data_IF_848561599106
#
_entry.id   IF_848561599106
#
_cell.length_a   1.000
_cell.length_b   1.000
_cell.length_c   1.000
_cell.angle_alpha   90.00
_cell.angle_beta   90.00
_cell.angle_gamma   90.00
#
_symmetry.space_group_name_H-M   'P 1'
#
loop_
_entity.id
_entity.type
_entity.pdbx_description
1 polymer ?
#
# COMPACT_ATOMS: atom_id res chain seq x y z
N UNK A 1 17.70 14.50 19.26
CA UNK A 1 18.30 14.43 18.48
C UNK A 1 17.56 13.35 17.54
N UNK A 2 17.92 13.63 15.83
CA UNK A 2 17.52 12.22 15.26
C UNK A 2 18.00 11.30 15.25
N UNK A 3 17.36 9.81 15.66
CA UNK A 3 18.03 8.41 15.62
C UNK A 3 19.03 8.20 14.39
N UNK A 4 19.97 7.74 14.89
CA UNK A 4 21.12 7.63 13.68
C UNK A 4 20.65 6.46 13.08
N UNK A 5 20.25 5.88 12.81
CA UNK A 5 19.80 3.90 12.57
C UNK A 5 18.16 4.40 11.94
N UNK A 6 18.11 3.68 10.64
CA UNK A 6 16.62 3.47 10.45
C UNK A 6 16.51 2.36 10.17
N UNK A 7 16.13 1.76 11.46
CA UNK A 7 15.15 -0.17 11.63
C UNK A 7 14.04 -0.05 10.76
N UNK A 8 13.72 -0.96 9.94
CA UNK A 8 13.11 -1.78 9.33
C UNK A 8 12.37 -3.28 9.23
N UNK A 9 11.14 -2.93 10.02
CA UNK A 9 11.52 -5.39 10.15
C UNK A 9 9.96 -5.69 8.86
N UNK A 10 10.56 -6.49 8.11
CA UNK A 10 9.43 -6.62 7.34
C UNK A 10 8.99 -8.31 7.72
N UNK A 11 7.75 -8.02 8.09
CA UNK A 11 7.10 -9.59 8.39
C UNK A 11 6.52 -10.03 7.20
N UNK A 12 6.84 -11.98 6.97
CA UNK A 12 6.78 -12.01 5.64
C UNK A 12 7.68 -12.17 4.49
N UNK A 13 8.38 -13.35 4.12
CA UNK A 13 9.46 -12.89 2.99
C UNK A 13 9.12 -13.96 2.00
N UNK A 14 7.48 -13.60 1.97
CA UNK A 14 7.13 -14.20 0.17
C UNK A 14 7.53 -13.48 -0.49
N UNK A 15 6.87 -13.57 -1.96
CA UNK A 15 7.46 -12.79 -3.37
C UNK A 15 7.54 -11.06 -2.60
N UNK A 16 6.41 -10.58 -2.35
CA UNK A 16 6.15 -8.81 -1.55
C UNK A 16 6.68 -8.44 -0.73
N UNK A 17 7.14 -9.09 0.11
CA UNK A 17 8.08 -8.73 1.40
C UNK A 17 9.47 -9.03 0.51
N UNK A 18 9.91 -9.79 -0.09
CA UNK A 18 11.63 -9.52 -0.56
C UNK A 18 11.29 -8.44 -1.66
N UNK A 19 10.66 -8.52 -2.22
CA UNK A 19 10.61 -7.41 -3.26
C UNK A 19 10.60 -6.21 -2.62
N UNK A 20 9.57 -6.01 -1.53
CA UNK A 20 9.86 -5.03 -0.69
C UNK A 20 11.25 -4.76 -0.19
N UNK A 21 12.00 -5.67 0.09
CA UNK A 21 13.46 -5.50 0.18
C UNK A 21 14.40 -5.03 -0.19
N UNK A 22 14.36 -5.95 -1.25
CA UNK A 22 15.43 -5.56 -2.66
C UNK A 22 14.72 -4.28 -3.36
N UNK A 23 13.50 -3.35 -3.49
CA UNK A 23 13.23 -2.36 -3.64
C UNK A 23 14.12 -1.05 -2.65
N UNK A 24 14.03 -1.62 -1.21
CA UNK A 24 14.25 -0.74 -0.30
C UNK A 24 15.61 -0.21 -0.18
N UNK A 25 16.43 -1.86 -0.50
CA UNK A 25 18.19 -1.92 -0.48
C UNK A 25 18.59 -1.13 -1.57
N UNK A 26 17.89 -1.21 -3.14
CA UNK A 26 18.08 -0.21 -4.34
C UNK A 26 18.31 0.89 -4.28
N UNK A 27 17.06 1.42 -2.87
CA UNK A 27 16.95 2.69 -3.04
C UNK A 27 17.13 3.59 -1.48
N UNK A 28 18.30 2.99 -1.07
CA UNK A 28 19.18 3.10 0.37
C UNK A 28 17.86 3.86 1.23
N UNK A 29 16.93 3.14 1.25
CA UNK A 29 16.05 3.71 2.17
C UNK A 29 16.00 3.26 3.97
N UNK A 30 16.78 2.54 3.76
CA UNK A 30 17.08 2.21 5.30
C UNK A 30 17.90 1.73 5.84
N UNK A 31 18.58 1.85 7.03
CA UNK A 31 19.99 1.21 7.60
C UNK A 31 20.38 -0.03 7.84
N UNK A 32 19.12 -0.79 8.73
CA UNK A 32 18.92 -1.86 8.67
C UNK A 32 17.60 -2.25 8.35
N UNK A 33 17.36 -3.42 8.07
CA UNK A 33 16.45 -4.30 7.38
C UNK A 33 16.31 -5.72 8.38
N UNK A 34 15.36 -5.90 8.63
CA UNK A 34 14.84 -7.40 9.38
C UNK A 34 13.92 -7.89 8.83
N UNK A 35 14.57 -9.44 8.35
CA UNK A 35 13.28 -10.18 7.52
C UNK A 35 12.89 -11.24 8.73
N UNK A 36 11.47 -11.43 8.82
CA UNK A 36 10.79 -12.45 10.15
C UNK A 36 9.71 -13.23 9.32
N UNK A 37 9.82 -14.40 9.06
CA UNK A 37 8.59 -15.82 8.44
C UNK A 37 8.19 -16.76 9.64
N UNK A 38 7.51 -17.10 9.07
CA UNK A 38 7.42 -18.40 10.25
C UNK A 38 8.15 -19.46 9.74
N UNK A 39 8.87 -19.43 8.56
CA UNK A 39 10.09 -20.25 7.88
C UNK A 39 11.10 -19.53 8.21
N UNK A 40 11.67 -19.58 9.33
CA UNK A 40 13.05 -18.99 9.20
C UNK A 40 14.14 -19.35 8.64
N UNK A 41 14.39 -20.51 8.13
CA UNK A 41 15.30 -20.79 7.10
C UNK A 41 15.52 -19.69 5.69
N UNK A 42 14.23 -19.96 5.19
CA UNK A 42 13.11 -19.26 4.56
C UNK A 42 13.85 -17.60 4.66
N UNK A 43 13.48 -17.00 5.88
CA UNK A 43 13.73 -15.76 5.64
C UNK A 43 15.37 -15.60 5.96
N UNK A 44 16.46 -16.51 6.66
CA UNK A 44 17.77 -16.30 6.79
C UNK A 44 18.08 -16.47 5.14
N UNK A 45 18.01 -17.56 4.77
CA UNK A 45 18.11 -17.67 2.75
C UNK A 45 18.10 -15.98 1.95
N UNK A 46 16.67 -15.65 2.05
CA UNK A 46 16.21 -14.35 1.34
C UNK A 46 17.23 -13.14 2.21
N UNK A 47 17.62 -13.00 3.37
CA UNK A 47 18.66 -12.37 4.01
C UNK A 47 20.22 -12.34 3.59
N UNK A 48 20.55 -13.68 2.90
CA UNK A 48 21.80 -13.76 3.05
C UNK A 48 22.14 -13.51 1.60
N UNK A 49 20.72 -13.62 0.24
CA UNK A 49 20.99 -13.65 -1.25
C UNK A 49 20.84 -11.91 -1.35
N UNK A 50 20.05 -11.34 -0.44
CA UNK A 50 19.88 -9.85 -0.26
C UNK A 50 21.35 -9.03 0.13
N UNK A 51 22.16 -9.99 0.89
CA UNK A 51 23.73 -9.03 1.55
C UNK A 51 24.29 -9.50 0.45
N UNK A 52 24.64 -10.65 -0.28
CA UNK A 52 25.41 -10.80 -1.82
C UNK A 52 25.39 -9.88 -2.56
N UNK A 53 23.96 -9.04 -2.80
CA UNK A 53 24.20 -7.98 -3.66
C UNK A 53 24.49 -6.49 -2.81
N UNK A 54 24.97 -6.27 -1.57
CA UNK A 54 25.34 -5.08 -1.12
C UNK A 54 26.82 -4.43 -1.71
N UNK A 55 27.62 -5.14 -2.19
CA UNK A 55 28.57 -4.40 -2.80
C UNK A 55 28.45 -3.55 -4.05
N UNK A 56 27.32 -3.83 -4.77
CA UNK A 56 27.04 -2.78 -5.40
C UNK A 56 25.74 -2.09 -5.46
N UNK A 57 25.06 -1.92 -4.08
CA UNK A 57 24.05 -0.73 -3.55
C UNK A 57 24.46 0.45 -3.31
N UNK A 58 23.52 1.66 -3.43
CA UNK A 58 24.14 2.85 -3.36
C UNK A 58 24.36 2.79 -1.85
N UNK A 59 23.91 2.29 -1.10
CA UNK A 59 24.07 2.72 0.96
C UNK A 59 24.54 1.05 1.09
N UNK A 60 24.84 0.98 2.31
CA UNK A 60 25.24 0.05 3.41
C UNK A 60 24.01 -0.39 3.81
N UNK A 61 23.53 -1.15 3.48
CA UNK A 61 22.47 -1.71 4.79
C UNK A 61 23.01 -3.02 5.08
N UNK A 62 22.31 -2.94 6.61
CA UNK A 62 22.84 -4.07 7.24
C UNK A 62 21.49 -4.97 6.97
N UNK A 63 21.61 -6.39 6.73
CA UNK A 63 20.18 -7.15 6.85
C UNK A 63 20.68 -8.39 7.11
N UNK A 64 19.38 -8.83 8.14
CA UNK A 64 19.45 -10.27 8.44
C UNK A 64 17.78 -10.82 8.86
N UNK A 65 18.16 -12.38 9.16
CA UNK A 65 16.81 -13.07 9.74
C UNK A 65 16.51 -12.88 11.00
N UNK A 66 15.88 -11.99 11.85
CA UNK A 66 15.47 -12.48 13.46
C UNK A 66 13.87 -12.63 13.44
N UNK A 67 13.58 -12.67 14.93
CA UNK A 67 12.23 -12.63 15.41
C UNK A 67 11.83 -11.33 15.61
N UNK A 68 10.74 -11.57 16.14
CA UNK A 68 9.99 -10.18 16.76
C UNK A 68 10.45 -9.70 17.89
N UNK A 69 11.44 -10.32 18.57
CA UNK A 69 12.34 -8.70 19.47
C UNK A 69 12.42 -7.96 18.61
N UNK A 70 13.08 -8.26 17.68
CA UNK A 70 13.34 -7.23 16.49
C UNK A 70 12.84 -5.80 16.17
N UNK A 71 11.27 -6.30 16.59
CA UNK A 71 9.99 -4.95 16.61
C UNK A 71 10.66 -3.64 17.64
N UNK A 72 11.13 -4.58 19.08
CA UNK A 72 11.64 -3.27 19.83
C UNK A 72 11.39 -1.76 19.54
N UNK A 73 12.51 -1.90 19.02
CA UNK A 73 13.66 -0.65 18.92
C UNK A 73 13.52 -0.27 17.20
N UNK A 74 12.59 -0.74 16.31
CA UNK A 74 12.41 -0.64 14.84
C UNK A 74 11.45 0.68 15.02
N UNK A 75 11.53 1.10 13.59
CA UNK A 75 11.39 2.41 13.48
C UNK A 75 10.06 2.44 12.07
N UNK A 76 10.03 1.02 11.73
CA UNK A 76 8.75 1.11 11.23
C UNK A 76 8.61 -0.85 11.06
N UNK A 77 7.57 -1.40 10.69
CA UNK A 77 7.29 -2.72 10.54
C UNK A 77 5.91 -2.85 9.41
N UNK A 78 6.46 -3.69 8.31
CA UNK A 78 6.20 -4.10 6.91
C UNK A 78 5.36 -4.91 7.31
N UNK A 79 3.99 -4.95 6.57
CA UNK A 79 3.45 -6.17 7.04
C UNK A 79 2.69 -7.44 5.79
N UNK A 80 3.43 -8.05 5.53
CA UNK A 80 3.28 -8.75 3.79
C UNK A 80 2.95 -10.16 4.36
N UNK A 81 2.62 -10.91 5.22
CA UNK A 81 2.18 -11.93 5.73
C UNK A 81 0.91 -12.50 5.74
N UNK A 82 0.49 -13.26 5.04
CA UNK A 82 -0.75 -14.01 4.77
C UNK A 82 -0.94 -15.05 3.27
N UNK A 83 -2.21 -15.54 3.43
CA UNK A 83 -2.14 -16.59 2.29
C UNK A 83 -3.11 -16.17 1.69
N UNK A 84 -2.55 -16.98 0.33
CA UNK A 84 -3.37 -16.82 -1.09
C UNK A 84 -4.31 -17.73 -0.84
N UNK A 85 -5.55 -17.35 -1.69
CA UNK A 85 -7.23 -18.09 -1.67
C UNK A 85 -6.82 -19.99 -2.31
N UNK A 86 -6.93 -20.39 -1.80
CA UNK A 86 -7.22 -21.86 -2.41
C UNK A 86 -8.55 -22.55 -3.42
N UNK A 87 -8.46 -23.26 -4.17
CA UNK A 87 -9.13 -23.71 -4.90
C UNK A 87 -10.44 -24.12 -3.92
N UNK A 88 -11.58 -23.88 -4.16
CA UNK A 88 -12.66 -24.14 -3.40
C UNK A 88 -12.86 -23.42 -1.79
N UNK A 89 -11.98 -22.81 -1.59
CA UNK A 89 -11.78 -21.38 -0.27
C UNK A 89 -12.46 -19.79 -1.03
N UNK A 90 -13.50 -19.62 -0.23
CA UNK A 90 -14.62 -18.66 -0.64
C UNK A 90 -13.50 -17.60 -0.03
N UNK A 91 -13.81 -15.83 -0.42
CA UNK A 91 -13.33 -14.87 -0.34
C UNK A 91 -13.77 -14.56 1.19
N UNK A 92 -14.78 -14.75 2.07
CA UNK A 92 -15.10 -14.51 3.26
C UNK A 92 -14.14 -15.73 3.60
N UNK A 93 -14.35 -16.63 3.61
CA UNK A 93 -13.18 -17.55 4.40
C UNK A 93 -11.51 -17.22 4.55
N UNK A 94 -11.39 -16.66 3.62
CA UNK A 94 -9.63 -16.12 3.09
C UNK A 94 -9.78 -14.71 4.10
N UNK A 95 -10.51 -13.92 3.80
CA UNK A 95 -10.40 -13.43 4.68
C UNK A 95 -10.68 -12.87 6.24
N UNK A 96 -11.34 -13.92 6.43
CA UNK A 96 -11.68 -14.43 8.24
C UNK A 96 -9.68 -15.13 8.30
N UNK A 97 -9.27 -16.09 7.88
CA UNK A 97 -8.29 -16.46 7.93
C UNK A 97 -7.24 -15.49 7.88
N UNK A 98 -7.02 -14.81 7.38
CA UNK A 98 -6.07 -13.74 7.08
C UNK A 98 -6.19 -12.75 8.34
N UNK A 99 -7.32 -12.22 8.72
CA UNK A 99 -7.85 -11.74 10.12
C UNK A 99 -6.83 -12.22 11.16
N UNK A 100 -6.87 -13.30 11.39
CA UNK A 100 -6.53 -13.73 12.58
C UNK A 100 -5.03 -13.82 12.10
N UNK A 101 -4.31 -14.72 11.08
CA UNK A 101 -3.26 -14.36 11.03
C UNK A 101 -2.60 -12.82 11.69
N UNK A 102 -2.96 -12.19 10.98
CA UNK A 102 -3.23 -10.71 11.34
C UNK A 102 -2.90 -9.91 12.61
N UNK A 103 -3.79 -10.28 13.55
CA UNK A 103 -3.98 -10.25 14.82
C UNK A 103 -3.11 -10.94 15.71
N UNK A 104 -2.68 -12.43 15.29
CA UNK A 104 -1.55 -12.55 15.84
C UNK A 104 0.18 -12.14 15.52
N UNK A 105 0.08 -11.51 14.41
CA UNK A 105 1.67 -11.00 14.08
C UNK A 105 1.26 -9.91 14.89
N UNK A 106 0.36 -8.86 14.98
CA UNK A 106 0.27 -7.87 15.74
C UNK A 106 0.32 -7.77 17.04
N UNK A 107 0.02 -8.71 17.77
CA UNK A 107 -0.05 -9.38 18.93
C UNK A 107 1.40 -9.21 19.38
N UNK A 108 2.43 -10.33 18.44
CA UNK A 108 3.45 -10.30 18.69
C UNK A 108 4.46 -9.24 18.93
N UNK A 109 4.81 -8.35 17.39
CA UNK A 109 4.78 -7.11 17.61
C UNK A 109 4.64 -6.25 18.74
N UNK A 110 3.13 -5.85 19.11
CA UNK A 110 3.34 -5.00 20.43
C UNK A 110 3.58 -5.98 21.79
N UNK A 111 3.48 -6.98 21.47
CA UNK A 111 4.41 -7.60 22.58
C UNK A 111 6.16 -7.54 23.04
N UNK A 112 6.59 -7.15 21.80
CA UNK A 112 8.00 -6.85 22.07
C UNK A 112 8.26 -5.89 22.28
N UNK A 113 7.23 -4.45 22.16
CA UNK A 113 7.45 -3.23 23.08
C UNK A 113 7.23 -2.09 21.66
N UNK A 114 6.98 -2.57 20.16
CA UNK A 114 7.23 -1.81 19.12
C UNK A 114 6.07 -0.38 19.54
N UNK A 115 6.96 0.56 19.25
CA UNK A 115 6.33 2.08 19.25
C UNK A 115 6.31 2.72 17.68
N UNK A 116 6.78 2.22 16.68
CA UNK A 116 6.83 2.76 15.69
C UNK A 116 5.57 3.29 15.09
N UNK A 117 5.45 3.02 13.42
CA UNK A 117 4.37 2.73 12.61
C UNK A 117 4.72 1.35 12.11
N UNK A 118 2.96 1.09 11.61
CA UNK A 118 2.55 -0.20 10.99
C UNK A 118 2.58 0.40 9.91
N UNK A 119 2.80 -0.65 8.52
CA UNK A 119 2.62 -0.70 7.42
C UNK A 119 1.74 -2.11 6.71
N UNK A 120 0.78 -1.86 6.14
CA UNK A 120 -0.22 -3.24 5.85
C UNK A 120 -0.37 -3.40 4.46
N UNK A 121 0.45 -4.86 3.89
CA UNK A 121 0.63 -4.56 2.36
C UNK A 121 -0.11 -5.73 2.22
N UNK A 122 -0.77 -6.67 3.01
CA UNK A 122 -1.38 -8.00 3.04
C UNK A 122 -2.48 -7.70 2.69
N UNK A 123 -3.70 -8.42 1.57
CA UNK A 123 -4.56 -8.37 1.05
C UNK A 123 -5.60 -9.04 2.14
N UNK A 124 -7.32 -8.74 2.42
CA UNK A 124 -7.71 -7.45 1.63
C UNK A 124 -6.59 -6.28 2.58
N UNK A 125 -6.38 -5.49 2.07
CA UNK A 125 -5.48 -4.50 2.79
C UNK A 125 -6.53 -3.70 3.78
N UNK A 126 -7.35 -2.62 3.25
CA UNK A 126 -8.25 -1.88 4.03
C UNK A 126 -8.80 -2.59 5.28
N UNK A 127 -9.64 -3.91 5.21
CA UNK A 127 -9.92 -4.63 6.04
C UNK A 127 -8.79 -4.74 7.09
N UNK A 128 -7.41 -5.83 6.41
CA UNK A 128 -6.19 -5.69 7.81
C UNK A 128 -5.76 -4.66 8.37
N UNK A 129 -5.90 -3.77 7.06
CA UNK A 129 -5.45 -2.46 7.96
C UNK A 129 -6.55 -1.92 9.69
N UNK A 130 -7.25 -2.13 9.20
CA UNK A 130 -8.13 -1.76 10.17
C UNK A 130 -8.51 -2.72 11.40
N UNK A 131 -8.03 -4.02 10.76
CA UNK A 131 -7.85 -5.05 12.26
C UNK A 131 -6.74 -4.75 13.22
N UNK A 132 -5.38 -4.83 12.18
CA UNK A 132 -4.02 -4.10 12.38
C UNK A 132 -4.11 -2.78 13.80
N UNK A 133 -4.65 -1.84 13.47
CA UNK A 133 -5.05 -0.91 14.40
C UNK A 133 -5.69 -1.18 15.33
N UNK A 134 -6.91 -2.37 15.35
CA UNK A 134 -8.19 -2.24 16.41
C UNK A 134 -6.52 -3.63 17.54
N UNK A 135 -5.91 -4.02 16.76
CA UNK A 135 -5.38 -4.81 17.96
C UNK A 135 -4.24 -4.17 18.44
N UNK A 136 -3.35 -3.01 17.82
CA UNK A 136 -2.29 -2.67 17.73
C UNK A 136 -2.21 -1.77 18.99
N UNK A 137 -3.39 -1.07 19.40
CA UNK A 137 -3.88 -0.02 20.12
C UNK A 137 -3.26 1.45 19.78
N UNK A 138 -2.07 1.55 18.27
CA UNK A 138 -1.81 2.50 18.28
C UNK A 138 -2.77 3.74 17.59
N UNK A 139 -2.13 4.79 17.70
CA UNK A 139 -3.09 6.06 17.17
C UNK A 139 -3.17 5.62 15.52
N UNK A 140 -4.65 5.88 14.89
CA UNK A 140 -4.83 5.57 13.53
C UNK A 140 -3.79 6.22 12.46
N UNK A 141 -3.13 7.47 13.08
CA UNK A 141 -2.31 7.89 11.55
C UNK A 141 -0.62 6.97 12.02
N UNK A 142 -0.66 6.42 12.63
CA UNK A 142 0.38 5.26 12.86
C UNK A 142 0.35 3.78 12.69
N UNK A 143 -0.69 4.22 11.69
CA UNK A 143 -1.48 2.45 11.01
C UNK A 143 -1.57 2.55 9.44
N UNK A 144 -0.93 2.64 8.67
CA UNK A 144 -1.12 3.00 7.04
C UNK A 144 -1.38 1.79 6.46
N UNK A 145 -2.01 1.54 5.45
CA UNK A 145 -2.54 0.25 4.84
C UNK A 145 -1.65 1.07 3.44
N UNK A 146 -0.82 0.03 2.04
CA UNK A 146 -1.04 0.56 1.06
C UNK A 146 -1.74 1.10 0.13
N UNK A 147 -3.31 0.68 0.74
CA UNK A 147 -4.26 1.25 0.02
C UNK A 147 -4.14 1.04 -1.77
N UNK A 148 -4.17 2.25 -2.19
CA UNK A 148 -4.89 2.81 -3.75
C UNK A 148 -3.43 3.17 -4.14
N UNK A 149 -2.22 3.02 -3.63
CA UNK A 149 -0.85 3.95 -4.11
C UNK A 149 -0.33 2.85 -5.53
N UNK A 150 -0.56 1.64 -5.63
CA UNK A 150 -0.15 1.04 -6.89
C UNK A 150 -1.09 1.13 -7.90
N UNK A 151 -2.56 1.44 -7.49
CA UNK A 151 -3.38 1.34 -8.59
C UNK A 151 -3.56 2.71 -9.19
N UNK A 152 -3.45 3.52 -7.90
CA UNK A 152 -2.74 4.98 -8.76
C UNK A 152 -1.45 5.13 -9.26
N UNK A 153 -0.36 4.01 -8.90
CA UNK A 153 0.94 4.09 -10.52
C UNK A 153 0.33 3.64 -11.72
N UNK A 154 -0.79 2.67 -11.88
CA UNK A 154 -1.53 2.00 -12.93
C UNK A 154 -2.20 3.38 -13.88
N UNK A 155 -2.86 3.76 -12.71
CA UNK A 155 -3.64 5.27 -13.34
C UNK A 155 -3.05 5.64 -14.32
N UNK A 156 -1.63 6.54 -13.43
CA UNK A 156 -0.94 7.56 -14.25
C UNK A 156 -0.16 6.94 -15.57
N UNK A 157 0.35 5.40 -15.46
CA UNK A 157 0.85 4.79 -16.21
C UNK A 157 -0.01 4.81 -17.41
N UNK A 158 -1.26 4.44 -17.37
CA UNK A 158 -2.04 4.13 -18.46
C UNK A 158 -2.66 5.76 -18.90
N UNK A 159 -2.94 6.29 -18.37
CA UNK A 159 -3.20 7.61 -19.39
C UNK A 159 -1.54 7.91 -19.78
N UNK A 160 -0.45 8.16 -19.32
CA UNK A 160 0.77 8.20 -19.78
C UNK A 160 0.44 7.73 -21.21
N UNK A 161 0.61 6.67 -21.35
CA UNK A 161 0.45 5.44 -22.68
C UNK A 161 -0.13 6.16 -23.33
N UNK A 162 -1.39 6.51 -23.36
CA UNK A 162 -2.56 7.38 -24.10
C UNK A 162 -1.71 8.42 -24.73
N UNK A 163 -1.49 9.41 -23.74
CA UNK A 163 -0.96 10.57 -23.86
C UNK A 163 0.05 10.68 -24.57
N UNK A 164 1.22 9.73 -24.78
CA UNK A 164 2.71 9.52 -24.68
C UNK A 164 3.45 10.49 -23.71
N UNK A 165 3.23 10.45 -22.30
CA UNK A 165 4.07 11.66 -21.49
C UNK A 165 4.72 10.72 -20.58
N UNK A 166 5.61 11.45 -20.07
CA UNK A 166 6.08 10.12 -18.70
C UNK A 166 4.87 10.52 -17.67
N UNK A 167 4.76 8.80 -16.78
CA UNK A 167 4.00 8.78 -15.86
C UNK A 167 3.88 9.83 -14.44
N UNK A 168 5.01 10.53 -14.50
CA UNK A 168 5.57 11.61 -13.71
C UNK A 168 4.62 13.00 -13.89
N UNK A 169 4.69 13.14 -14.98
CA UNK A 169 4.03 14.50 -15.39
C UNK A 169 1.49 14.24 -15.32
N UNK A 170 1.62 13.11 -14.79
CA UNK A 170 0.34 12.44 -14.78
C UNK A 170 -0.37 12.88 -12.92
N UNK A 171 -0.91 13.46 -12.52
CA UNK A 171 -1.19 13.60 -11.26
C UNK A 171 -3.20 13.43 -11.53
N UNK A 172 -3.21 12.21 -10.56
CA UNK A 172 -4.56 12.02 -10.47
C UNK A 172 -4.28 10.29 -9.41
N UNK A 173 -5.62 10.07 -9.15
CA UNK A 173 -5.55 9.65 -8.13
C UNK A 173 -6.68 8.35 -7.81
N UNK A 174 -6.43 6.96 -7.80
CA UNK A 174 -7.90 6.00 -7.38
C UNK A 174 -7.87 5.89 -5.92
N UNK A 175 -9.30 6.41 -5.66
CA UNK A 175 -9.87 6.34 -4.42
C UNK A 175 -10.57 4.72 -3.81
N UNK A 176 -10.90 4.53 -2.91
CA UNK A 176 -11.89 3.88 -1.97
C UNK A 176 -11.02 2.31 -1.67
N UNK A 177 -11.85 1.34 -2.01
CA UNK A 177 -10.88 -0.02 -1.51
C UNK A 177 -10.26 -0.48 -2.46
N UNK A 178 -8.95 -1.05 -2.28
CA UNK A 178 -8.07 -1.58 -2.94
C UNK A 178 -8.73 -2.96 -3.42
N UNK A 179 -9.12 -2.71 -4.76
CA UNK A 179 -10.02 -4.34 -5.36
C UNK A 179 -11.34 -3.51 -6.44
N UNK A 180 -12.13 -4.37 -6.60
CA UNK A 180 -13.15 -4.31 -7.38
C UNK A 180 -14.16 -3.22 -7.66
N UNK A 181 -14.16 -2.52 -6.52
CA UNK A 181 -15.19 -0.89 -5.86
C UNK A 181 -14.04 0.24 -6.31
N UNK A 182 -12.75 -0.23 -6.61
CA UNK A 182 -11.84 1.62 -6.80
C UNK A 182 -12.88 2.45 -7.66
N UNK A 183 -12.32 4.09 -7.77
CA UNK A 183 -13.00 4.80 -8.27
C UNK A 183 -11.60 5.78 -8.88
N UNK A 184 -11.61 5.68 -10.20
CA UNK A 184 -10.87 6.99 -10.22
C UNK A 184 -11.62 8.68 -10.33
N UNK A 185 -10.47 9.22 -9.83
CA UNK A 185 -10.58 10.58 -9.39
C UNK A 185 -10.55 11.19 -10.55
N UNK A 186 -11.29 11.18 -11.97
CA UNK A 186 -11.22 12.22 -12.80
C UNK A 186 -10.88 13.49 -13.02
N UNK A 187 -12.06 14.22 -12.42
CA UNK A 187 -12.41 15.34 -12.16
C UNK A 187 -11.12 16.13 -11.39
N UNK A 188 -10.00 15.07 -10.87
CA UNK A 188 -8.95 15.85 -10.20
C UNK A 188 -7.78 15.27 -10.49
N UNK A 189 -7.42 14.82 -11.86
CA UNK A 189 -6.43 14.41 -12.57
C UNK A 189 -6.29 15.51 -13.57
N UNK A 190 -5.03 15.57 -13.70
CA UNK A 190 -3.90 16.56 -14.54
C UNK A 190 -2.95 16.05 -15.25
N UNK A 191 -2.71 16.22 -16.70
CA UNK A 191 -1.34 16.07 -17.16
C UNK A 191 -0.23 17.46 -17.33
N UNK A 192 0.69 17.75 -16.65
CA UNK A 192 1.02 18.80 -16.70
C UNK A 192 0.50 20.05 -16.35
N UNK A 193 -0.58 19.83 -15.18
CA UNK A 193 -0.95 21.31 -14.79
C UNK A 193 -2.77 21.21 -15.41
N UNK A 194 -2.62 20.44 -16.84
CA UNK A 194 -4.10 20.35 -17.49
C UNK A 194 -5.34 19.73 -16.93
N UNK A 195 -6.41 20.19 -17.05
CA UNK A 195 -7.44 18.60 -16.86
C UNK A 195 -7.38 17.66 -17.58
N UNK A 196 -7.42 16.56 -16.98
CA UNK A 196 -8.03 15.40 -18.07
C UNK A 196 -8.98 15.87 -19.15
N UNK A 197 -9.67 16.56 -18.49
CA UNK A 197 -11.10 16.45 -19.60
C UNK A 197 -11.04 17.26 -20.63
N UNK A 198 -10.16 18.49 -20.38
CA UNK A 198 -9.52 19.15 -21.79
C UNK A 198 -8.91 18.58 -22.55
N UNK A 199 -8.45 17.19 -22.70
CA UNK A 199 -7.93 16.35 -23.34
C UNK A 199 -9.03 15.56 -23.80
N UNK A 200 -10.04 15.23 -23.61
CA UNK A 200 -11.13 14.77 -23.93
C UNK A 200 -12.16 15.88 -25.31
N UNK A 201 -12.50 17.07 -23.84
CA UNK A 201 -13.10 17.41 -24.82
C UNK A 201 -12.65 19.01 -25.75
N UNK A 202 -11.91 19.02 -25.80
CA UNK A 202 -11.09 20.10 -26.60
C UNK A 202 -9.60 19.61 -27.47
N UNK A 203 -8.94 18.83 -26.86
CA UNK A 203 -7.99 18.34 -27.97
C UNK A 203 -8.33 17.06 -28.63
N UNK A 204 -9.01 15.80 -28.01
CA UNK A 204 -9.60 14.86 -28.82
C UNK A 204 -8.21 13.64 -28.85
N UNK A 205 -7.60 14.08 -28.20
CA UNK A 205 -6.27 13.21 -27.87
C UNK A 205 -7.12 11.71 -26.70
N UNK A 206 -7.65 12.28 -26.20
CA UNK A 206 -8.10 10.77 -25.23
C UNK A 206 -9.84 11.22 -25.58
N UNK A 207 -10.86 10.32 -26.01
CA UNK A 207 -11.65 9.64 -26.12
C UNK A 207 -12.81 9.42 -24.73
N UNK A 208 -14.05 10.19 -24.95
CA UNK A 208 -14.27 9.49 -23.28
C UNK A 208 -14.62 8.12 -22.94
N UNK A 209 -14.87 7.31 -23.87
CA UNK A 209 -14.70 5.58 -24.27
C UNK A 209 -13.45 5.27 -23.43
N UNK A 210 -12.28 5.97 -23.76
CA UNK A 210 -11.24 5.61 -23.10
C UNK A 210 -10.91 5.86 -21.72
N UNK A 211 -11.80 6.86 -21.02
CA UNK A 211 -11.62 6.52 -20.03
C UNK A 211 -12.06 5.49 -19.01
N UNK A 212 -12.51 5.23 -19.24
CA UNK A 212 -13.63 3.62 -19.23
C UNK A 212 -12.54 2.74 -19.32
N UNK A 213 -12.31 2.58 -20.47
CA UNK A 213 -10.76 1.31 -20.79
C UNK A 213 -10.04 1.65 -19.75
N UNK A 214 -9.18 2.73 -19.57
CA UNK A 214 -8.31 3.32 -18.45
C UNK A 214 -9.07 2.49 -17.26
N UNK A 215 -10.28 3.01 -16.41
CA UNK A 215 -10.32 2.39 -15.62
C UNK A 215 -10.06 1.20 -15.08
N UNK A 216 -10.62 0.29 -16.15
CA UNK A 216 -10.95 -1.56 -16.18
C UNK A 216 -9.83 -1.38 -16.69
N UNK A 217 -8.69 -1.06 -17.15
CA UNK A 217 -7.62 -1.80 -17.11
C UNK A 217 -6.28 -1.67 -15.86
N UNK A 218 -7.17 -0.50 -15.17
CA UNK A 218 -6.15 -0.31 -13.61
C UNK A 218 -6.62 -1.26 -12.90
N UNK A 219 -8.05 -1.71 -12.90
CA UNK A 219 -8.89 -2.37 -12.27
C UNK A 219 -8.52 -4.29 -12.57
N UNK A 220 -8.18 -4.23 -13.57
CA UNK A 220 -8.38 -5.50 -14.04
C UNK A 220 -6.52 -5.95 -14.40
N UNK A 221 -5.92 -4.94 -13.68
CA UNK A 221 -4.10 -5.70 -14.37
C UNK A 221 -3.32 -6.14 -13.01
N UNK A 222 -4.15 -6.66 -12.05
CA UNK A 222 -3.59 -7.88 -11.06
C UNK A 222 -3.97 -9.23 -11.47
N UNK A 223 -5.28 -9.01 -12.01
CA UNK A 223 -6.16 -10.32 -12.61
C UNK A 223 -4.69 -10.76 -13.87
N UNK A 224 -4.14 -10.26 -14.60
CA UNK A 224 -3.96 -10.08 -16.23
C UNK A 224 -2.64 -10.66 -15.58
N UNK A 225 -1.70 -9.85 -15.07
CA UNK A 225 -0.82 -10.29 -14.20
C UNK A 225 -0.42 -11.64 -13.44
N UNK A 226 -1.53 -12.12 -12.94
CA UNK A 226 -1.33 -13.18 -11.92
C UNK A 226 -1.99 -14.63 -12.69
N UNK A 227 -2.68 -14.26 -14.01
CA UNK A 227 -2.98 -15.30 -15.35
C UNK A 227 -1.90 -15.45 -16.00
N UNK A 228 -0.83 -14.65 -16.13
CA UNK A 228 0.41 -14.87 -16.89
C UNK A 228 1.68 -15.07 -15.98
N UNK A 229 1.88 -14.73 -14.75
CA UNK A 229 3.34 -15.00 -14.10
C UNK A 229 2.70 -15.99 -12.77
N UNK A 230 1.74 -16.13 -12.30
CA UNK A 230 0.81 -16.67 -10.81
C UNK A 230 1.09 -15.63 -9.68
N UNK A 231 1.84 -14.41 -10.00
CA UNK A 231 2.13 -13.47 -8.82
C UNK A 231 1.91 -12.56 -9.71
N UNK A 232 1.62 -11.39 -8.35
CA UNK A 232 2.80 -9.80 -8.69
C UNK A 232 3.18 -9.47 -7.49
N UNK A 233 4.12 -8.66 -7.70
CA UNK A 233 5.21 -8.35 -6.52
C UNK A 233 5.70 -7.05 -6.78
N UNK A 234 6.76 -7.49 -7.71
CA UNK A 234 7.25 -6.11 -8.14
C UNK A 234 6.68 -4.23 -8.07
N UNK A 235 5.22 -4.44 -8.80
CA UNK A 235 4.48 -2.93 -8.67
C UNK A 235 4.09 -2.52 -7.26
N UNK A 236 3.53 -3.44 -6.54
CA UNK A 236 3.76 -3.55 -4.64
C UNK A 236 4.93 -3.31 -3.58
N UNK A 237 5.39 -3.74 -4.51
CA UNK A 237 6.94 -3.69 -3.85
C UNK A 237 7.51 -2.18 -3.81
N UNK A 238 8.12 -1.41 -5.21
CA UNK A 238 8.07 -0.40 -5.50
C UNK A 238 7.32 0.65 -4.60
N UNK A 239 6.18 0.04 -4.69
CA UNK A 239 4.29 0.90 -3.59
C UNK A 239 5.07 1.73 -2.53
N UNK A 240 4.74 0.35 -2.08
CA UNK A 240 5.48 0.43 -0.45
C UNK A 240 6.72 0.36 -0.02
N UNK A 241 7.94 0.28 -0.66
CA UNK A 241 9.02 0.88 -0.30
C UNK A 241 8.93 2.44 -0.32
N UNK A 242 7.90 3.24 -1.93
CA UNK A 242 7.56 4.45 -1.50
C UNK A 242 6.95 5.42 -0.14
N UNK A 243 5.80 4.40 -0.01
CA UNK A 243 5.59 4.41 1.73
C UNK A 243 6.66 4.63 2.82
N UNK A 244 7.57 3.94 2.66
CA UNK A 244 8.58 3.76 3.65
C UNK A 244 9.46 4.74 3.67
N UNK A 245 9.93 5.01 2.79
CA UNK A 245 10.87 6.36 2.03
C UNK A 245 10.01 7.55 2.59
N UNK A 246 8.80 7.47 2.32
CA UNK A 246 8.04 9.08 3.11
C UNK A 246 7.75 9.32 4.35
N UNK A 247 7.98 7.89 4.84
CA UNK A 247 8.27 8.07 6.65
C UNK A 247 9.15 8.41 6.67
N UNK A 248 9.81 7.30 6.84
CA UNK A 248 11.33 7.24 7.09
C UNK A 248 12.36 8.86 6.27
N UNK A 249 12.10 9.40 5.63
CA UNK A 249 12.70 10.77 5.21
C UNK A 249 11.79 12.42 5.75
N UNK A 250 10.70 12.02 6.48
CA UNK A 250 10.02 12.97 6.53
C UNK A 250 9.75 14.03 5.69
N UNK A 251 9.43 13.35 3.94
CA UNK A 251 9.33 13.53 3.43
C UNK A 251 8.03 14.44 3.33
N UNK A 252 6.87 14.56 3.90
CA UNK A 252 5.54 15.01 3.42
C UNK A 252 4.84 14.28 2.58
N UNK A 253 4.83 13.46 1.69
CA UNK A 253 4.18 13.36 0.66
C UNK A 253 3.14 13.18 0.67
N UNK A 254 2.45 13.58 -0.68
CA UNK A 254 1.04 13.16 -0.91
C UNK A 254 0.66 11.57 -1.39
N UNK A 255 0.80 10.55 -0.76
CA UNK A 255 -0.02 8.88 -1.11
C UNK A 255 -1.26 8.81 -1.20
N UNK A 256 -1.80 7.90 -1.76
CA UNK A 256 -2.98 7.42 -1.61
C UNK A 256 -3.07 6.30 -1.05
N UNK A 257 -2.86 6.35 0.25
CA UNK A 257 -2.71 5.16 1.34
C UNK A 257 -4.51 5.04 1.95
N UNK A 258 -4.02 3.94 2.52
CA UNK A 258 -5.36 3.24 3.40
C UNK A 258 -4.98 4.23 4.15
N UNK A 259 -5.92 5.43 4.73
CA UNK A 259 -5.88 5.79 5.63
C UNK A 259 -7.17 5.78 6.63
N UNK A 260 -7.61 6.00 8.42
CA UNK A 260 -8.84 6.10 8.82
C UNK A 260 -9.57 7.46 8.43
N UNK A 261 -10.41 7.42 8.27
CA UNK A 261 -11.44 8.06 7.76
C UNK A 261 -12.28 8.05 9.02
N UNK A 262 -12.53 9.85 9.81
CA UNK A 262 -13.10 9.98 10.81
C UNK A 262 -13.97 11.53 10.34
N UNK A 263 -14.57 11.33 9.06
CA UNK A 263 -15.95 12.41 8.78
C UNK A 263 -15.54 12.39 7.13
N UNK A 264 -13.99 12.63 6.59
CA UNK A 264 -13.81 13.48 5.35
C UNK A 264 -14.97 12.53 4.03
N UNK A 265 -14.89 12.67 3.08
CA UNK A 265 -16.43 12.25 2.40
C UNK A 265 -16.97 12.17 2.72
N UNK A 266 -17.73 12.56 4.05
CA UNK A 266 -19.21 12.25 5.05
C UNK A 266 -18.92 10.55 5.47
N UNK A 267 -17.70 10.03 5.53
CA UNK A 267 -17.50 8.71 6.24
C UNK A 267 -16.55 8.94 6.93
N UNK A 268 -17.01 7.40 7.90
CA UNK A 268 -16.04 7.64 9.45
C UNK A 268 -15.92 5.83 9.48
N UNK A 269 -14.92 5.99 10.53
CA UNK A 269 -14.85 4.68 11.03
C UNK A 269 -14.08 3.50 10.21
N UNK A 270 -13.35 3.76 9.71
CA UNK A 270 -13.09 2.86 8.30
C UNK A 270 -11.85 3.45 7.51
N UNK A 271 -10.85 2.60 7.54
CA UNK A 271 -9.45 2.66 6.25
C UNK A 271 -9.87 2.35 5.09
N UNK A 272 -9.38 3.15 4.07
CA UNK A 272 -9.63 3.22 2.72
C UNK A 272 -9.00 3.63 2.06
N UNK A 273 -8.39 3.97 0.43
CA UNK A 273 -7.47 4.51 -0.06
C UNK A 273 -8.21 5.58 -0.54
N UNK A 274 -7.17 6.73 0.40
CA UNK A 274 -7.42 8.06 -0.18
C UNK A 274 -6.16 9.25 -0.06
N UNK A 275 -6.10 9.99 -0.72
CA UNK A 275 -4.91 11.22 -0.77
C UNK A 275 -4.45 11.42 0.23
N UNK A 276 -3.50 11.34 1.11
CA UNK A 276 -2.78 11.60 2.69
C UNK A 276 -1.19 12.46 2.28
N UNK A 277 -1.45 13.03 3.76
CA UNK A 277 -0.12 13.44 3.59
C UNK A 277 0.48 12.83 5.03
N UNK A 278 2.23 11.73 4.11
CA UNK A 278 2.67 11.02 4.80
C UNK A 278 3.96 11.49 5.49
N UNK A 279 4.21 11.62 6.81
CA UNK A 279 5.49 11.98 7.17
C UNK A 279 6.32 10.99 8.15
N UNK A 280 7.09 11.54 8.69
CA UNK A 280 7.64 10.93 10.04
C UNK A 280 6.85 10.15 11.29
N UNK A 281 5.60 10.64 11.16
CA UNK A 281 4.75 10.64 12.11
C UNK A 281 3.43 9.60 11.97
N UNK A 282 3.74 8.86 10.34
CA UNK A 282 2.46 8.40 9.65
C UNK A 282 1.70 9.67 8.88
N UNK A 283 0.33 8.89 8.95
CA UNK A 283 -0.25 10.02 8.29
C UNK A 283 -0.90 10.80 9.05
N UNK A 284 -0.65 12.08 8.51
CA UNK A 284 -0.47 13.56 8.93
C UNK A 284 -2.03 14.03 9.01
N UNK A 285 -2.43 13.99 7.82
CA UNK A 285 -3.64 14.55 7.25
C UNK A 285 -4.34 13.45 5.98
N UNK A 286 -5.27 13.57 5.86
CA UNK A 286 -5.89 13.00 4.69
C UNK A 286 -6.45 14.51 4.30
N UNK A 287 -6.34 14.39 2.36
CA UNK A 287 -6.49 15.60 1.98
C UNK A 287 -8.18 15.56 1.28
N UNK A 288 -8.89 15.87 1.44
CA UNK A 288 -10.24 15.76 0.81
C UNK A 288 -10.71 16.21 -0.08
N UNK A 289 -10.72 15.22 -1.54
CA UNK A 289 -11.12 15.99 -3.03
C UNK A 289 -12.77 15.95 -2.99
N UNK A 290 -12.85 17.79 -3.85
CA UNK A 290 -13.90 18.50 -3.64
C UNK A 290 -14.04 17.29 -5.08
N UNK A 291 -14.94 15.79 -5.09
CA UNK A 291 -14.58 15.63 -6.33
C UNK A 291 -16.44 15.71 -6.73
N UNK A 292 -16.64 15.21 -7.95
CA UNK A 292 -17.97 14.88 -8.57
C UNK A 292 -19.17 14.58 -7.64
N UNK A 293 -20.35 14.60 -7.51
CA UNK A 293 -21.27 13.71 -7.21
C UNK A 293 -21.60 12.51 -7.41
N UNK A 294 -21.12 12.04 -8.32
CA UNK A 294 -21.38 10.61 -8.96
C UNK A 294 -20.08 9.76 -8.44
N UNK A 295 -18.76 10.46 -8.46
CA UNK A 295 -17.37 9.81 -7.91
C UNK A 295 -17.87 9.65 -6.78
N UNK A 296 -18.31 11.10 -5.92
CA UNK A 296 -18.76 10.56 -4.22
C UNK A 296 -19.45 9.26 -4.19
N UNK A 297 -20.64 9.00 -5.08
CA UNK A 297 -21.41 8.38 -4.93
C UNK A 297 -21.23 7.07 -5.06
N UNK A 298 -19.97 6.87 -5.69
CA UNK A 298 -18.87 5.36 -6.26
C UNK A 298 -17.96 5.30 -5.22
N UNK A 299 -17.28 6.34 -4.35
CA UNK A 299 -16.98 6.03 -3.18
C UNK A 299 -17.45 6.04 -2.19
N UNK A 300 -18.48 6.28 -2.42
CA UNK A 300 -19.70 5.65 -0.58
C UNK A 300 -19.58 4.50 -0.94
N UNK A 301 -20.43 4.07 -2.14
CA UNK A 301 -20.51 2.41 -2.57
C UNK A 301 -19.70 1.57 -2.02
N UNK A 302 -18.13 1.89 -2.92
CA UNK A 302 -17.15 1.34 -2.25
C UNK A 302 -16.65 1.61 -1.16
N UNK A 303 -16.80 2.15 -0.06
CA UNK A 303 -16.98 2.29 0.98
C UNK A 303 -17.74 1.53 1.64
N UNK A 304 -18.78 1.72 1.53
CA UNK A 304 -20.23 0.72 1.96
C UNK A 304 -19.56 -1.14 1.61
N UNK A 305 -19.03 -1.24 0.94
CA UNK A 305 -18.45 -2.79 0.32
C UNK A 305 -17.40 -3.67 1.36
N UNK A 306 -16.44 -2.49 1.84
CA UNK A 306 -15.60 -2.49 2.49
C UNK A 306 -16.21 -2.53 3.82
N UNK A 307 -16.90 -1.98 4.67
CA UNK A 307 -17.48 -2.10 5.68
C UNK A 307 -18.90 -3.27 5.93
N UNK A 308 -19.42 -3.78 4.80
CA UNK A 308 -19.96 -5.14 4.93
C UNK A 308 -19.11 -6.11 5.31
N UNK A 309 -17.90 -6.10 4.58
CA UNK A 309 -16.93 -7.32 4.81
C UNK A 309 -15.79 -6.97 6.00
N UNK A 310 -15.75 -6.14 6.61
CA UNK A 310 -15.41 -5.84 7.95
C UNK A 310 -16.04 -6.12 9.21
N UNK A 311 -17.43 -6.27 8.85
CA UNK A 311 -18.47 -6.84 9.68
C UNK A 311 -18.68 -8.13 10.39
N UNK A 312 -18.27 -8.73 9.51
CA UNK A 312 -17.83 -10.40 9.12
C UNK A 312 -17.03 -11.05 9.74
N UNK A 313 -15.82 -10.50 10.26
CA UNK A 313 -14.32 -10.65 10.60
C UNK A 313 -14.31 -10.00 12.19
N UNK A 314 -15.01 -9.08 12.77
CA UNK A 314 -15.33 -7.91 13.76
C UNK A 314 -15.47 -9.28 15.18
#
# INVERSE_FOLDING_TARGET
MRKTSRKVVIVGTGFVGTSIAYAMINQGIANELVLIDVNQEKAEGEALDLLDGMAWGEENVAVWSGDYSECSDADLVVITAGINQKPGQTRLDLVKTNAGIMKDIVRQIMGAGFNGILVVASNPVDILTCIAWKESGLPSSRVIGTGTTLDTTRFRKEIALKLSVDPRSVHGYILGEHGDSEVAAWSHTTVGGKPIMEFVEKDHRIEEKDLDIIADKVKNAAYEIIDRKKATYYGIGMSTARIVKAVLNNEQAVLPVSAYLSGQYGVKDIFTGVPSIVDEKGVREVIELSITPEEEQMFKQSVNELKNVLNTVR
#
